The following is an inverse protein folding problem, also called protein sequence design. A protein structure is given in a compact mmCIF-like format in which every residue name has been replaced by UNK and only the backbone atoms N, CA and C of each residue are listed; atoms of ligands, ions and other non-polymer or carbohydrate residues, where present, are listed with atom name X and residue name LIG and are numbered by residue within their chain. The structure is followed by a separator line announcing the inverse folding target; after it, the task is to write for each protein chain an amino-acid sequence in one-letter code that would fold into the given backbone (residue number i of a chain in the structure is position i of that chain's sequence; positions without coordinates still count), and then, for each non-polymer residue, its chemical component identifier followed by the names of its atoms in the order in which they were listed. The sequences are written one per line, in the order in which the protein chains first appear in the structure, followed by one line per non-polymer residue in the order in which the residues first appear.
data_IF_513982070549
#
_entry.id   IF_513982070549
#
_cell.length_a   1.000
_cell.length_b   1.000
_cell.length_c   1.000
_cell.angle_alpha   90.00
_cell.angle_beta   90.00
_cell.angle_gamma   90.00
#
_symmetry.space_group_name_H-M   'P 1'
#
loop_
_entity.id
_entity.type
_entity.pdbx_description
1 polymer ?
#
# COMPACT_ATOMS: atom_id res chain seq x y z
N UNK A 1 -22.37 2.82 -54.43
CA UNK A 1 -21.93 2.18 -53.06
C UNK A 1 -23.50 2.20 -52.24
N UNK A 2 -24.11 1.14 -51.98
CA UNK A 2 -25.49 0.92 -51.50
C UNK A 2 -25.09 1.35 -50.15
N UNK A 3 -26.09 1.81 -49.55
CA UNK A 3 -25.94 2.39 -47.60
C UNK A 3 -26.35 1.67 -47.09
N UNK A 4 -26.35 0.49 -47.33
CA UNK A 4 -25.86 -0.93 -46.52
C UNK A 4 -24.60 -1.22 -46.35
N UNK A 5 -23.29 -0.72 -47.76
CA UNK A 5 -21.71 -0.89 -47.49
C UNK A 5 -21.62 0.15 -46.56
N UNK A 6 -22.05 1.43 -46.48
CA UNK A 6 -21.54 2.21 -45.75
C UNK A 6 -21.69 2.16 -44.26
N UNK A 7 -23.15 1.46 -44.13
CA UNK A 7 -23.34 1.21 -42.72
C UNK A 7 -22.35 0.21 -41.66
N UNK A 8 -22.47 -0.99 -42.74
CA UNK A 8 -21.31 -2.02 -42.35
C UNK A 8 -19.42 -1.43 -42.31
N UNK A 9 -19.13 -0.73 -43.17
CA UNK A 9 -17.41 0.10 -43.09
C UNK A 9 -17.89 0.91 -41.90
N UNK A 10 -18.86 1.80 -41.16
CA UNK A 10 -18.94 2.55 -40.10
C UNK A 10 -19.06 1.70 -38.54
N UNK A 11 -19.90 0.37 -38.87
CA UNK A 11 -19.84 -0.52 -37.99
C UNK A 11 -18.44 -1.29 -37.64
N UNK A 12 -17.81 -1.60 -38.39
CA UNK A 12 -16.81 -2.35 -38.41
C UNK A 12 -15.32 -1.13 -38.14
N UNK A 13 -15.59 0.24 -38.45
CA UNK A 13 -14.88 1.19 -38.32
C UNK A 13 -14.77 1.60 -36.28
N UNK A 14 -15.90 1.39 -36.28
CA UNK A 14 -16.32 1.15 -34.40
C UNK A 14 -15.69 0.28 -33.79
N UNK A 15 -16.04 -0.65 -34.58
CA UNK A 15 -15.77 -2.12 -33.34
C UNK A 15 -14.44 -2.32 -33.39
N UNK A 16 -13.47 -1.91 -34.64
CA UNK A 16 -11.76 -1.60 -34.70
C UNK A 16 -11.29 -0.49 -33.26
N UNK A 17 -12.38 0.66 -33.79
CA UNK A 17 -11.80 1.18 -32.17
C UNK A 17 -11.65 1.03 -31.07
N UNK A 18 -13.14 0.26 -30.55
CA UNK A 18 -13.19 -0.24 -29.86
C UNK A 18 -12.72 -1.26 -28.84
N UNK A 19 -12.15 -2.25 -30.23
CA UNK A 19 -11.46 -3.47 -29.71
C UNK A 19 -10.10 -3.36 -30.01
N UNK A 20 -9.31 -1.99 -30.58
CA UNK A 20 -8.47 -1.81 -29.96
C UNK A 20 -7.92 -1.66 -28.46
N UNK A 21 -7.42 -2.55 -27.66
CA UNK A 21 -7.04 -2.20 -26.36
C UNK A 21 -6.13 -0.88 -26.76
N UNK A 22 -6.51 0.09 -25.79
CA UNK A 22 -5.29 1.13 -25.20
C UNK A 22 -4.29 0.46 -24.87
N UNK A 23 -3.23 0.46 -25.81
CA UNK A 23 -1.76 -0.45 -26.01
C UNK A 23 -1.15 0.20 -24.68
N UNK A 24 -0.88 -0.62 -23.53
CA UNK A 24 -0.21 0.01 -22.39
C UNK A 24 0.43 0.52 -22.57
N UNK A 25 0.56 2.00 -22.51
CA UNK A 25 1.61 3.42 -22.69
C UNK A 25 2.71 3.45 -22.28
N UNK A 26 3.76 2.27 -23.34
CA UNK A 26 5.25 2.15 -23.40
C UNK A 26 5.67 3.30 -22.82
N UNK A 27 6.76 3.23 -22.00
CA UNK A 27 7.50 4.65 -21.74
C UNK A 27 7.87 4.76 -22.71
N UNK A 28 8.30 5.79 -23.10
CA UNK A 28 8.63 6.13 -24.60
C UNK A 28 10.31 5.99 -24.30
N UNK A 29 10.82 5.50 -25.25
CA UNK A 29 12.36 4.88 -25.63
C UNK A 29 13.33 6.31 -24.54
N UNK A 30 13.68 5.99 -23.49
CA UNK A 30 14.87 6.74 -22.90
C UNK A 30 15.75 7.49 -24.11
N UNK A 31 15.36 8.67 -24.45
CA UNK A 31 16.89 9.28 -25.09
C UNK A 31 17.76 9.54 -24.92
N UNK A 32 18.45 7.97 -24.64
CA UNK A 32 20.42 8.48 -24.39
C UNK A 32 20.59 8.56 -22.81
N UNK A 33 19.53 8.68 -22.08
CA UNK A 33 19.91 9.03 -20.68
C UNK A 33 20.02 8.20 -19.90
N UNK A 34 21.29 7.50 -19.82
CA UNK A 34 21.00 6.67 -18.49
C UNK A 34 21.79 7.07 -17.22
N UNK A 35 21.04 6.83 -16.32
CA UNK A 35 21.25 7.10 -14.84
C UNK A 35 22.38 6.02 -14.09
N UNK A 36 23.36 6.04 -13.57
CA UNK A 36 23.78 5.36 -12.94
C UNK A 36 23.55 5.01 -11.36
N UNK A 37 22.90 5.95 -10.60
CA UNK A 37 22.32 6.17 -9.55
C UNK A 37 20.86 6.83 -9.77
N UNK A 38 19.74 6.34 -8.69
CA UNK A 38 18.00 6.51 -8.69
C UNK A 38 18.09 6.67 -7.20
N UNK A 39 17.51 7.68 -6.68
CA UNK A 39 17.05 8.54 -5.61
C UNK A 39 15.16 8.32 -5.93
N UNK A 40 14.89 7.80 -4.48
CA UNK A 40 13.13 7.71 -4.96
C UNK A 40 12.61 8.44 -3.81
N UNK A 41 12.21 9.72 -3.93
CA UNK A 41 11.53 10.57 -2.88
C UNK A 41 9.87 10.50 -2.90
N UNK A 42 9.43 9.81 -1.79
CA UNK A 42 7.97 9.86 -1.60
C UNK A 42 7.42 10.35 -0.43
N UNK A 43 6.53 11.32 -0.25
CA UNK A 43 6.10 12.42 0.24
C UNK A 43 4.20 11.68 0.50
N UNK A 44 4.10 11.00 1.86
CA UNK A 44 3.39 10.52 2.04
C UNK A 44 2.08 11.41 2.10
N UNK A 45 0.34 11.48 1.53
CA UNK A 45 -0.66 12.43 1.44
C UNK A 45 0.01 13.23 1.02
N UNK A 46 0.92 13.90 -0.01
CA UNK A 46 1.22 14.96 -1.03
C UNK A 46 -0.43 15.14 -2.20
N UNK A 47 -1.02 15.67 -2.09
CA UNK A 47 -2.33 16.32 -3.46
C UNK A 47 -1.63 17.43 -4.28
N UNK A 48 -2.27 17.47 -5.22
CA UNK A 48 -2.05 18.49 -5.97
C UNK A 48 -2.13 20.03 -5.77
N UNK A 49 -3.35 20.05 -4.80
CA UNK A 49 -3.49 21.34 -4.13
C UNK A 49 -2.51 21.38 -3.40
N UNK A 50 -1.52 20.94 -2.49
CA UNK A 50 -0.24 21.45 -1.63
C UNK A 50 1.15 21.86 -2.70
N UNK A 51 1.05 21.16 -4.40
CA UNK A 51 1.80 21.50 -5.41
C UNK A 51 1.97 23.41 -5.69
N UNK A 52 2.18 24.48 -5.38
CA UNK A 52 1.61 26.18 -5.49
C UNK A 52 2.66 26.90 -5.63
N UNK A 53 3.11 27.41 -6.59
CA UNK A 53 4.23 28.57 -6.77
C UNK A 53 4.70 29.03 -6.06
N UNK A 54 3.78 29.55 -4.73
CA UNK A 54 4.37 30.60 -3.55
C UNK A 54 4.49 29.79 -2.50
N UNK A 55 3.44 29.25 -1.80
CA UNK A 55 3.91 27.96 -0.73
C UNK A 55 4.76 26.60 -0.79
N UNK A 56 4.85 26.14 -2.10
CA UNK A 56 5.98 25.39 -2.24
C UNK A 56 6.74 25.46 -3.75
N UNK A 57 8.15 26.68 -4.01
CA UNK A 57 8.14 26.49 -4.88
C UNK A 57 9.00 25.35 -5.43
N UNK A 58 9.95 24.92 -4.92
CA UNK A 58 10.89 23.92 -5.09
C UNK A 58 10.39 22.69 -5.76
N UNK A 59 8.82 22.40 -5.15
CA UNK A 59 7.70 21.02 -5.66
C UNK A 59 7.33 22.11 -7.17
N UNK A 60 6.59 23.02 -6.84
CA UNK A 60 6.08 23.48 -8.02
C UNK A 60 7.65 23.52 -9.50
N UNK A 61 8.46 23.97 -9.69
CA UNK A 61 9.73 24.25 -10.17
C UNK A 61 10.48 22.42 -10.80
N UNK A 62 10.16 21.68 -9.62
CA UNK A 62 10.10 20.52 -10.01
C UNK A 62 8.82 19.48 -10.95
N UNK A 63 7.63 19.74 -10.60
CA UNK A 63 6.80 19.39 -11.50
C UNK A 63 6.71 20.28 -13.19
N UNK A 64 7.52 21.04 -12.66
CA UNK A 64 7.08 21.80 -14.00
C UNK A 64 8.46 21.27 -14.97
N UNK A 65 9.58 20.48 -14.64
CA UNK A 65 10.63 20.33 -14.88
C UNK A 65 10.90 19.21 -15.31
N UNK A 66 9.72 18.50 -14.39
CA UNK A 66 9.85 16.76 -14.49
C UNK A 66 8.85 16.13 -15.75
N UNK A 67 8.92 14.83 -16.02
CA UNK A 67 7.96 13.56 -16.54
C UNK A 67 6.81 13.46 -15.24
N UNK A 68 5.80 13.66 -15.38
CA UNK A 68 4.25 13.25 -14.59
C UNK A 68 3.82 11.82 -14.94
N UNK A 69 3.92 11.23 -14.22
CA UNK A 69 2.93 9.90 -14.62
C UNK A 69 1.81 9.54 -13.24
N UNK A 70 0.89 9.12 -13.58
CA UNK A 70 0.03 8.71 -12.60
C UNK A 70 0.38 7.12 -12.32
N UNK A 71 0.39 6.59 -11.18
CA UNK A 71 0.81 4.85 -10.85
C UNK A 71 -0.43 4.98 -9.30
N UNK A 72 -0.78 3.65 -9.79
CA UNK A 72 -1.64 2.92 -8.58
C UNK A 72 -0.91 2.34 -7.84
N UNK A 73 -0.63 2.02 -6.70
CA UNK A 73 0.31 1.41 -5.17
C UNK A 73 -0.94 0.63 -4.88
N UNK A 74 -1.58 0.16 -5.32
CA UNK A 74 -2.32 -1.12 -4.83
C UNK A 74 -1.28 -2.35 -4.34
N UNK A 75 -1.85 -2.22 -3.15
CA UNK A 75 -0.88 -3.11 -2.05
C UNK A 75 -1.81 -5.04 -2.40
N UNK A 76 -1.24 -5.56 -1.67
CA UNK A 76 -2.31 -6.79 -1.29
C UNK A 76 -3.24 -6.98 -0.55
N UNK A 77 -3.40 -6.15 0.22
CA UNK A 77 -4.50 -5.75 0.75
C UNK A 77 -5.71 -4.94 0.71
N UNK A 78 -6.94 -5.14 1.10
CA UNK A 78 -7.94 -4.27 0.86
C UNK A 78 -7.65 -2.48 0.61
N UNK A 79 -7.30 -2.14 1.62
CA UNK A 79 -6.50 -1.03 2.13
C UNK A 79 -5.39 -0.82 1.81
N UNK A 80 -4.14 -0.02 0.98
CA UNK A 80 -3.35 0.52 0.55
C UNK A 80 -3.12 1.54 2.56
N UNK A 81 -1.76 0.74 2.78
CA UNK A 81 -1.12 1.62 3.72
C UNK A 81 -0.35 2.14 3.61
N UNK A 82 0.65 3.11 4.28
CA UNK A 82 1.81 4.20 4.01
C UNK A 82 3.05 2.61 3.97
N UNK A 83 3.35 2.16 4.39
CA UNK A 83 4.02 1.26 4.60
C UNK A 83 4.01 0.27 3.66
N UNK A 84 2.61 -0.38 3.28
CA UNK A 84 2.46 -1.55 1.97
C UNK A 84 2.71 -0.58 0.71
N UNK A 85 2.50 0.43 0.60
CA UNK A 85 2.76 1.44 -0.53
C UNK A 85 4.35 1.34 -1.36
N UNK A 86 5.28 1.24 0.28
CA UNK A 86 6.89 1.22 0.02
C UNK A 86 7.15 -0.55 -0.56
N UNK A 87 6.50 -1.30 0.13
CA UNK A 87 6.81 -2.75 -0.20
C UNK A 87 6.24 -2.85 -1.61
N UNK A 88 5.41 -2.42 -1.98
CA UNK A 88 4.88 -2.50 -3.50
C UNK A 88 5.95 -2.10 -4.51
N UNK A 89 5.87 -1.13 -3.92
CA UNK A 89 7.16 0.10 -4.61
C UNK A 89 8.62 -0.93 -4.86
N UNK A 90 8.81 -1.25 -3.77
CA UNK A 90 10.47 -2.13 -3.86
C UNK A 90 9.74 -3.51 -4.57
N UNK A 91 9.18 -4.04 -3.89
CA UNK A 91 8.68 -5.44 -4.81
C UNK A 91 8.58 -5.56 -6.27
N UNK A 92 7.94 -4.46 -7.14
CA UNK A 92 7.32 -4.27 -8.47
C UNK A 92 6.48 -5.12 -8.57
N UNK A 93 5.76 -5.57 -7.77
CA UNK A 93 3.93 -6.13 -7.72
C UNK A 93 3.85 -5.84 -6.10
N UNK A 94 2.18 -6.69 -6.17
CA UNK A 94 1.50 -6.03 -4.97
C UNK A 94 2.34 -6.62 -3.95
N UNK A 95 2.62 -6.02 -2.82
CA UNK A 95 3.13 -6.94 -1.47
C UNK A 95 2.34 -5.96 -0.42
N UNK A 96 2.59 -6.52 1.00
CA UNK A 96 2.05 -5.95 2.20
C UNK A 96 3.35 -5.76 2.86
N UNK A 97 3.66 -4.63 3.64
CA UNK A 97 4.17 -4.68 4.87
C UNK A 97 4.44 -5.25 6.13
N UNK A 98 5.44 -6.45 6.60
CA UNK A 98 4.77 -7.50 7.49
C UNK A 98 4.45 -7.22 8.87
N UNK A 99 2.86 -6.36 9.02
CA UNK A 99 2.46 -6.06 10.16
C UNK A 99 1.23 -7.51 10.45
N UNK A 100 1.24 -7.63 11.59
CA UNK A 100 -0.17 -8.40 11.78
C UNK A 100 -1.34 -8.16 11.19
N UNK A 101 -1.99 -9.38 10.84
CA UNK A 101 -3.41 -9.39 10.29
C UNK A 101 -4.21 -7.77 10.63
N UNK A 102 -4.59 -7.38 10.23
CA UNK A 102 -5.41 -6.12 11.30
C UNK A 102 -6.72 -7.16 11.38
N UNK A 103 -6.52 -7.68 12.21
CA UNK A 103 -7.85 -8.03 13.29
C UNK A 103 -8.45 -7.13 13.26
N UNK A 104 -9.75 -6.67 12.62
CA UNK A 104 -11.17 -5.96 13.09
C UNK A 104 -10.75 -6.36 14.84
N UNK A 105 -10.70 -5.39 15.42
CA UNK A 105 -10.84 -5.98 17.14
C UNK A 105 -12.37 -6.71 17.01
N UNK A 106 -12.26 -7.78 17.76
CA UNK A 106 -13.63 -8.86 17.83
C UNK A 106 -13.98 -7.56 17.97
N UNK A 107 -15.32 -7.53 17.40
CA UNK A 107 -16.61 -7.11 17.87
C UNK A 107 -17.22 -8.13 19.06
N UNK A 108 -17.12 -7.28 20.02
CA UNK A 108 -18.03 -8.12 21.38
C UNK A 108 -18.69 -8.45 21.24
N UNK A 109 -18.81 -10.19 20.85
CA UNK A 109 -20.15 -10.94 20.77
C UNK A 109 -21.39 -10.54 22.19
N UNK A 110 -22.48 -10.00 21.57
CA UNK A 110 -23.50 -9.70 22.99
C UNK A 110 -23.13 -11.34 23.67
N UNK A 111 -23.08 -11.04 25.12
CA UNK A 111 -23.30 -12.19 25.96
C UNK A 111 -24.13 -12.81 26.46
N UNK A 112 -25.45 -12.47 25.90
CA UNK A 112 -26.68 -13.15 26.21
C UNK A 112 -26.02 -14.54 26.20
N UNK A 113 -26.51 -15.43 27.22
CA UNK A 113 -26.40 -16.71 26.98
C UNK A 113 -27.77 -16.97 26.03
N UNK A 114 -27.07 -18.17 24.89
CA UNK A 114 -28.40 -18.86 24.10
C UNK A 114 -28.82 -19.63 25.72
N UNK A 115 -30.64 -20.02 25.21
CA UNK A 115 -30.89 -20.90 25.91
C UNK A 115 -30.31 -22.20 26.20
N UNK A 116 -29.61 -22.64 27.16
CA UNK A 116 -28.65 -24.04 27.20
C UNK A 116 -27.20 -24.26 27.53
N UNK A 117 -26.91 -22.63 27.65
CA UNK A 117 -25.31 -23.04 27.85
C UNK A 117 -24.73 -23.19 29.09
N UNK A 118 -24.20 -24.20 29.81
CA UNK A 118 -23.55 -24.71 31.31
C UNK A 118 -22.50 -23.59 31.23
N UNK A 119 -22.46 -23.29 32.22
CA UNK A 119 -20.74 -22.77 32.15
C UNK A 119 -19.85 -23.20 32.81
N UNK A 120 -18.28 -22.41 31.41
CA UNK A 120 -17.39 -23.35 31.23
C UNK A 120 -16.99 -23.67 32.61
N UNK A 121 -15.94 -24.98 32.51
CA UNK A 121 -15.32 -25.94 33.64
C UNK A 121 -14.05 -24.46 33.87
N UNK A 122 -13.87 -24.63 34.89
CA UNK A 122 -12.74 -23.64 34.91
C UNK A 122 -10.86 -24.49 34.94
N UNK A 123 -11.55 -26.12 35.24
CA UNK A 123 -10.20 -27.36 35.08
C UNK A 123 -10.07 -27.94 33.98
N UNK A 124 -10.16 -27.19 32.42
CA UNK A 124 -9.36 -27.87 31.42
C UNK A 124 -8.41 -26.98 30.93
N UNK A 125 -7.46 -28.07 31.19
CA UNK A 125 -5.85 -27.35 30.85
C UNK A 125 -5.97 -27.59 29.46
N UNK A 126 -5.09 -26.57 29.07
CA UNK A 126 -5.12 -26.41 27.52
C UNK A 126 -3.88 -27.91 27.01
N UNK A 127 -3.63 -28.13 25.88
CA UNK A 127 -2.77 -29.08 25.55
C UNK A 127 -1.76 -29.43 25.45
N UNK A 128 -0.28 -30.12 26.19
CA UNK A 128 1.38 -29.57 26.46
C UNK A 128 1.91 -29.60 25.04
N UNK A 129 1.21 -29.29 23.61
CA UNK A 129 1.93 -29.16 22.71
C UNK A 129 2.45 -27.72 22.29
N UNK A 130 2.21 -27.34 22.97
CA UNK A 130 2.77 -25.47 22.72
C UNK A 130 4.08 -25.41 22.49
N UNK A 131 4.88 -25.16 21.48
CA UNK A 131 6.33 -24.80 21.30
C UNK A 131 6.56 -23.09 22.36
N UNK A 132 7.58 -23.35 23.20
CA UNK A 132 8.05 -22.38 23.78
C UNK A 132 7.91 -21.17 22.67
N UNK A 133 7.32 -19.86 23.29
CA UNK A 133 6.58 -18.53 22.21
C UNK A 133 7.89 -17.75 22.84
N UNK A 134 8.96 -17.66 22.16
CA UNK A 134 9.80 -16.50 22.46
C UNK A 134 8.93 -15.23 23.19
N UNK A 135 9.37 -14.12 24.46
CA UNK A 135 8.75 -13.49 24.98
C UNK A 135 8.64 -12.45 24.03
N UNK A 136 7.65 -12.09 23.06
CA UNK A 136 7.18 -11.26 22.12
C UNK A 136 6.91 -9.48 23.05
N UNK A 137 8.04 -8.53 22.90
CA UNK A 137 7.81 -7.33 24.11
C UNK A 137 6.66 -7.40 23.64
N UNK A 138 5.88 -6.75 24.78
CA UNK A 138 4.65 -6.07 25.36
C UNK A 138 4.17 -5.11 24.28
N UNK A 139 3.09 -5.43 23.47
CA UNK A 139 3.02 -4.81 21.87
C UNK A 139 1.98 -3.32 23.13
N UNK A 140 2.25 -2.65 23.07
CA UNK A 140 1.53 -1.27 23.36
C UNK A 140 -0.41 -1.90 23.47
N UNK A 141 -0.97 -1.36 24.36
CA UNK A 141 -2.53 -1.93 23.62
C UNK A 141 -2.70 -1.32 22.47
N UNK A 142 -3.76 -2.40 21.88
CA UNK A 142 -4.52 -1.41 20.61
C UNK A 142 -5.32 -0.27 20.59
N UNK A 143 -5.09 0.66 20.71
CA UNK A 143 -6.02 1.93 20.83
C UNK A 143 -6.59 1.73 19.39
N UNK A 144 -7.89 2.64 19.68
CA UNK A 144 -8.62 2.84 18.73
C UNK A 144 -7.96 3.84 17.21
N UNK A 145 -7.22 4.50 17.69
CA UNK A 145 -6.33 5.50 16.66
C UNK A 145 -5.02 4.54 16.15
N UNK A 146 -4.86 3.14 16.62
CA UNK A 146 -3.95 2.76 15.99
C UNK A 146 -4.33 1.49 14.61
N UNK A 147 -5.94 1.96 14.72
CA UNK A 147 -6.58 1.26 13.90
C UNK A 147 -6.61 1.85 12.26
N UNK A 148 -6.41 0.05 11.11
CA UNK A 148 -6.58 1.04 10.02
C UNK A 148 -5.19 0.99 9.35
N UNK A 149 -4.52 2.00 9.52
CA UNK A 149 -3.09 2.15 8.92
C UNK A 149 -2.26 2.94 10.39
N UNK A 150 -3.07 3.05 11.17
CA UNK A 150 -2.53 4.07 12.50
C UNK A 150 -0.93 3.38 12.98
N UNK A 151 -1.18 2.24 13.43
CA UNK A 151 -0.04 1.41 13.68
C UNK A 151 1.57 1.65 12.51
N UNK A 152 0.75 1.20 10.86
CA UNK A 152 2.27 2.13 10.13
C UNK A 152 2.12 3.25 9.96
N UNK A 153 1.31 4.07 10.39
CA UNK A 153 1.68 5.85 10.26
C UNK A 153 3.02 5.97 11.31
N UNK A 154 2.44 5.34 12.57
CA UNK A 154 3.55 5.57 14.26
C UNK A 154 4.45 5.04 13.97
N UNK A 155 4.98 3.55 13.19
CA UNK A 155 5.88 3.08 12.76
C UNK A 155 6.62 4.22 11.76
N UNK A 156 5.93 4.63 10.76
CA UNK A 156 7.15 5.80 9.50
C UNK A 156 7.33 6.73 10.40
N UNK A 157 6.41 7.61 11.37
CA UNK A 157 7.06 8.48 12.53
C UNK A 157 7.71 8.60 13.05
N UNK A 158 8.00 7.02 13.45
CA UNK A 158 9.22 7.20 14.52
C UNK A 158 10.66 7.22 13.50
N UNK A 159 10.50 5.98 12.64
CA UNK A 159 11.67 6.05 11.98
C UNK A 159 11.99 7.69 10.95
N UNK A 160 11.00 8.45 11.19
CA UNK A 160 11.51 9.82 10.45
C UNK A 160 12.21 10.58 11.69
N UNK A 161 11.79 10.33 13.11
CA UNK A 161 12.26 10.71 14.13
C UNK A 161 13.67 10.88 14.00
N UNK A 162 14.27 9.31 13.91
CA UNK A 162 15.59 9.17 13.59
C UNK A 162 15.74 8.91 12.73
N UNK A 163 16.47 9.33 11.45
CA UNK A 163 16.20 8.23 9.88
C UNK A 163 17.71 7.65 9.92
N UNK A 164 19.00 8.25 10.42
CA UNK A 164 19.90 7.57 10.65
C UNK A 164 20.40 6.41 11.46
N UNK A 165 19.17 5.95 12.33
CA UNK A 165 19.08 4.83 13.26
C UNK A 165 18.29 3.99 12.53
N UNK A 166 17.26 4.48 11.67
CA UNK A 166 16.28 3.57 11.40
C UNK A 166 16.92 2.81 9.76
N UNK A 167 17.45 3.73 9.47
CA UNK A 167 18.62 3.18 8.11
C UNK A 167 19.79 2.37 8.94
N UNK A 168 20.32 2.71 9.86
CA UNK A 168 21.03 2.05 10.39
C UNK A 168 20.88 0.33 10.35
N UNK A 169 19.37 0.18 11.49
CA UNK A 169 18.65 -0.67 11.69
C UNK A 169 18.52 -1.66 10.47
N UNK A 170 18.15 -1.04 9.33
CA UNK A 170 17.51 -1.80 7.99
C UNK A 170 19.23 -2.42 7.75
N UNK A 171 20.48 -1.55 7.21
CA UNK A 171 21.43 -2.19 6.89
C UNK A 171 21.88 -3.14 7.70
N UNK A 172 21.64 -3.29 8.97
CA UNK A 172 22.40 -4.55 10.02
C UNK A 172 21.05 -5.51 9.91
N UNK A 173 19.83 -5.87 9.48
CA UNK A 173 19.15 -6.96 9.28
C UNK A 173 19.29 -7.57 8.25
N UNK A 174 19.86 -9.14 8.54
CA UNK A 174 19.98 -10.18 7.72
C UNK A 174 19.38 -10.55 6.74
N UNK A 175 18.36 -10.18 6.44
CA UNK A 175 17.09 -10.32 5.93
C UNK A 175 17.31 -9.15 4.53
N UNK A 176 17.46 -7.83 4.61
CA UNK A 176 17.86 -7.03 3.69
C UNK A 176 19.25 -7.02 2.67
#
# INVERSE_FOLDING_TARGET
MTPVVRAVALLLAVLTAVLVPALPAGAAPAGGTAADRIVVVGIPGLVWDDVDPEATPNLWALAEGSPIGAVSVRAARSTSCVLDGWATLGAGNRARFPAPDESIPPVPLPTVPLPGEVPANPDVRAPDDAAPQEPTPPLPPASPSLSHCGLQERLAQAGLADPQAAVAAVAADPAS
#
